data_IF_035219653014
#
_entry.id   IF_035219653014
#
_cell.length_a   1.000
_cell.length_b   1.000
_cell.length_c   1.000
_cell.angle_alpha   90.00
_cell.angle_beta   90.00
_cell.angle_gamma   90.00
#
_symmetry.space_group_name_H-M   'P 1'
#
loop_
_entity.id
_entity.type
_entity.pdbx_description
1 polymer ?
#
# COMPACT_ATOMS: atom_id res chain seq x y z
N UNK A 1 -0.46 30.93 13.00
CA UNK A 1 -0.26 29.84 13.63
C UNK A 1 -1.32 28.80 13.60
N UNK A 2 -2.78 28.74 13.53
CA UNK A 2 -3.36 27.78 12.91
C UNK A 2 -3.24 26.92 11.69
N UNK A 3 -2.81 28.19 10.52
CA UNK A 3 -2.24 27.08 8.95
C UNK A 3 -0.94 26.44 8.87
N UNK A 4 0.11 26.61 10.12
CA UNK A 4 1.45 25.59 10.16
C UNK A 4 0.80 24.16 10.57
N UNK A 5 0.31 24.05 11.59
CA UNK A 5 -0.58 22.90 12.55
C UNK A 5 -1.35 22.21 11.09
N UNK A 6 -2.44 22.70 10.48
CA UNK A 6 -2.54 22.12 9.27
C UNK A 6 -1.89 22.03 8.39
N UNK A 7 -0.97 22.48 7.90
CA UNK A 7 0.10 22.03 6.73
C UNK A 7 0.49 20.95 7.17
N UNK A 8 0.96 20.81 9.02
CA UNK A 8 1.87 19.66 9.10
C UNK A 8 1.28 18.58 9.15
N UNK A 9 -0.13 18.80 9.52
CA UNK A 9 -1.09 17.30 9.42
C UNK A 9 -0.98 16.66 8.40
N UNK A 10 -1.29 17.75 7.22
CA UNK A 10 -1.66 17.03 5.41
C UNK A 10 -0.64 16.82 5.22
N UNK A 11 0.81 17.71 5.77
CA UNK A 11 2.14 16.46 5.33
C UNK A 11 2.20 15.15 5.79
N UNK A 12 2.57 14.99 6.95
CA UNK A 12 2.06 13.89 7.55
C UNK A 12 1.34 12.80 6.88
N UNK A 13 0.12 13.17 6.37
CA UNK A 13 -1.14 12.54 5.67
C UNK A 13 -0.32 12.12 4.51
N UNK A 14 0.01 13.23 3.97
CA UNK A 14 0.67 12.99 2.64
C UNK A 14 1.91 11.72 2.85
N UNK A 15 2.51 11.37 3.75
CA UNK A 15 4.08 11.20 4.44
C UNK A 15 3.54 9.13 4.55
N UNK A 16 2.54 9.28 5.09
CA UNK A 16 1.55 8.15 5.52
C UNK A 16 1.17 7.03 4.23
N UNK A 17 0.29 8.13 3.25
CA UNK A 17 0.06 7.87 1.90
C UNK A 17 1.29 7.23 1.40
N UNK A 18 2.20 8.36 1.29
CA UNK A 18 3.41 7.76 0.59
C UNK A 18 4.04 6.35 0.83
N UNK A 19 4.55 5.93 2.20
CA UNK A 19 4.14 4.83 2.97
C UNK A 19 3.36 3.69 2.59
N UNK A 20 3.06 4.12 2.62
CA UNK A 20 1.42 2.90 2.33
C UNK A 20 1.77 2.75 0.83
N UNK A 21 1.87 3.28 -0.05
CA UNK A 21 1.54 3.44 -1.67
C UNK A 21 3.40 2.20 -1.95
N UNK A 22 4.06 2.54 -1.23
CA UNK A 22 5.31 1.73 -1.10
C UNK A 22 5.32 0.37 -0.64
N UNK A 23 4.66 0.37 0.64
CA UNK A 23 4.53 -0.90 0.93
C UNK A 23 4.05 -2.00 0.44
N UNK A 24 2.70 -1.15 -0.84
CA UNK A 24 1.66 -1.81 -0.91
C UNK A 24 2.73 -2.43 -2.90
N UNK A 25 3.32 -1.80 -3.16
CA UNK A 25 4.33 -1.71 -4.39
C UNK A 25 5.28 -2.54 -3.53
N UNK A 26 5.86 -2.64 -2.75
CA UNK A 26 7.08 -3.63 -2.06
C UNK A 26 6.10 -5.63 -2.07
N UNK A 27 5.16 -5.03 -1.65
CA UNK A 27 4.26 -6.41 -1.49
C UNK A 27 4.05 -7.05 -2.81
N UNK A 28 3.56 -5.97 -3.23
CA UNK A 28 3.69 -6.56 -5.26
C UNK A 28 5.10 -7.07 -5.91
N UNK A 29 6.03 -6.47 -5.84
CA UNK A 29 7.10 -6.28 -6.20
C UNK A 29 7.58 -8.13 -5.95
N UNK A 30 7.50 -8.17 -4.12
CA UNK A 30 8.19 -9.16 -3.97
C UNK A 30 7.17 -10.92 -4.36
N UNK A 31 5.80 -10.07 -4.57
CA UNK A 31 4.91 -11.80 -5.32
C UNK A 31 6.15 -11.57 -6.62
N UNK A 32 6.06 -10.57 -7.50
CA UNK A 32 6.87 -10.58 -8.66
C UNK A 32 8.06 -11.17 -8.88
N UNK A 33 8.96 -10.96 -7.66
CA UNK A 33 10.20 -11.09 -7.56
C UNK A 33 10.35 -12.58 -7.25
N UNK A 34 9.52 -13.11 -6.38
CA UNK A 34 10.09 -14.67 -5.96
C UNK A 34 9.95 -15.46 -6.97
N UNK A 35 9.44 -15.62 -7.73
CA UNK A 35 9.02 -16.78 -9.24
C UNK A 35 10.01 -16.99 -9.58
N UNK A 36 10.39 -15.22 -10.10
CA UNK A 36 11.53 -14.63 -11.01
C UNK A 36 12.65 -15.10 -10.02
N UNK A 37 13.47 -15.08 -8.87
CA UNK A 37 14.62 -15.36 -7.90
C UNK A 37 14.53 -17.09 -8.13
N UNK A 38 13.63 -17.67 -8.04
CA UNK A 38 13.41 -19.15 -8.14
C UNK A 38 13.96 -19.41 -9.46
N UNK A 39 13.89 -18.66 -10.79
CA UNK A 39 13.63 -19.42 -11.64
C UNK A 39 15.10 -18.99 -11.92
N UNK A 40 15.96 -17.83 -11.84
CA UNK A 40 17.39 -17.63 -12.25
C UNK A 40 18.59 -18.58 -11.27
N UNK A 41 17.71 -19.05 -9.95
CA UNK A 41 19.08 -19.64 -9.48
C UNK A 41 18.42 -21.33 -9.77
N UNK A 42 17.21 -21.92 -10.72
CA UNK A 42 17.06 -22.81 -10.85
C UNK A 42 18.07 -22.84 -12.45
N UNK A 43 18.18 -22.01 -13.05
CA UNK A 43 19.01 -21.83 -14.50
C UNK A 43 20.25 -22.19 -14.18
N UNK A 44 20.50 -21.04 -13.04
CA UNK A 44 22.02 -21.41 -12.83
C UNK A 44 22.32 -22.47 -12.40
N UNK A 45 21.31 -23.37 -11.67
CA UNK A 45 22.07 -24.74 -11.17
C UNK A 45 21.78 -25.89 -12.10
N UNK A 46 21.57 -26.00 -13.12
CA UNK A 46 20.85 -26.09 -14.14
C UNK A 46 22.25 -26.07 -15.61
N UNK A 47 22.33 -24.80 -15.19
CA UNK A 47 23.81 -24.22 -16.53
C UNK A 47 25.31 -25.17 -16.26
N UNK A 48 25.00 -25.84 -15.06
CA UNK A 48 26.35 -26.70 -14.89
C UNK A 48 26.46 -27.46 -15.31
N UNK A 49 25.68 -28.17 -16.11
CA UNK A 49 25.47 -29.62 -16.49
C UNK A 49 24.95 -29.56 -18.08
N UNK A 50 24.47 -28.24 -18.42
CA UNK A 50 23.90 -27.86 -19.78
C UNK A 50 24.06 -26.50 -20.40
N UNK A 51 23.80 -26.47 -21.22
CA UNK A 51 23.79 -25.03 -22.02
C UNK A 51 23.03 -24.29 -21.73
N UNK A 52 23.24 -22.95 -21.70
CA UNK A 52 22.43 -21.70 -20.88
C UNK A 52 21.21 -21.94 -21.31
N UNK A 53 20.99 -21.90 -22.55
CA UNK A 53 19.63 -21.77 -23.50
C UNK A 53 18.28 -22.97 -23.00
N UNK A 54 19.24 -24.64 -22.93
CA UNK A 54 18.92 -25.48 -22.47
C UNK A 54 18.30 -25.62 -21.00
N UNK A 55 18.71 -25.05 -20.36
CA UNK A 55 18.38 -25.01 -18.59
C UNK A 55 18.00 -23.87 -18.47
N UNK A 56 17.54 -22.77 -18.97
CA UNK A 56 16.76 -21.74 -18.72
C UNK A 56 15.34 -22.52 -19.49
N UNK A 57 14.47 -23.27 -20.88
CA UNK A 57 14.09 -24.03 -20.85
C UNK A 57 13.71 -24.59 -19.71
N UNK A 58 14.12 -25.44 -19.29
CA UNK A 58 13.84 -26.86 -18.77
C UNK A 58 13.39 -25.98 -16.82
N UNK A 59 14.21 -24.39 -16.29
CA UNK A 59 13.39 -24.19 -15.38
C UNK A 59 12.32 -23.81 -15.43
N UNK A 60 11.61 -22.84 -16.89
CA UNK A 60 10.44 -22.72 -17.53
C UNK A 60 9.34 -23.87 -16.84
N UNK A 61 9.62 -24.92 -17.65
CA UNK A 61 9.09 -25.99 -17.41
C UNK A 61 8.54 -26.02 -15.70
N UNK A 62 9.95 -26.46 -14.77
CA UNK A 62 9.79 -26.62 -13.94
C UNK A 62 8.91 -25.48 -12.71
N UNK A 63 9.50 -24.15 -13.24
CA UNK A 63 8.70 -22.71 -12.62
C UNK A 63 6.57 -23.30 -12.71
N UNK A 64 6.64 -23.17 -14.31
CA UNK A 64 5.20 -23.57 -14.59
C UNK A 64 4.54 -24.56 -14.23
N UNK A 65 4.83 -25.52 -13.88
CA UNK A 65 4.52 -26.69 -13.55
C UNK A 65 3.98 -26.58 -11.41
N UNK A 66 5.34 -26.14 -10.94
CA UNK A 66 4.96 -25.44 -9.59
C UNK A 66 3.58 -24.18 -9.56
N UNK A 67 3.85 -23.65 -10.08
CA UNK A 67 2.84 -22.61 -10.22
C UNK A 67 1.86 -23.01 -10.28
N UNK A 68 1.25 -24.19 -11.23
CA UNK A 68 0.23 -24.95 -11.53
C UNK A 68 -0.10 -25.38 -9.65
N UNK A 69 1.03 -26.17 -9.36
CA UNK A 69 0.62 -27.03 -8.52
C UNK A 69 0.57 -25.74 -6.92
N UNK A 70 0.95 -24.73 -7.05
CA UNK A 70 0.47 -23.71 -6.19
C UNK A 70 -0.62 -23.18 -6.25
N UNK A 71 -1.25 -22.86 -7.51
CA UNK A 71 -2.96 -22.91 -7.91
C UNK A 71 -3.41 -23.90 -7.48
N UNK A 72 -3.29 -25.16 -7.35
CA UNK A 72 -4.26 -26.30 -6.60
C UNK A 72 -4.10 -25.79 -4.88
N UNK A 73 -3.32 -25.40 -4.56
CA UNK A 73 -3.67 -25.17 -3.18
C UNK A 73 -4.79 -23.92 -2.58
N UNK A 74 -5.24 -24.69 -2.52
CA UNK A 74 -6.48 -23.73 -1.56
C UNK A 74 -6.46 -22.72 -0.43
N UNK A 75 -6.35 -21.71 -0.57
CA UNK A 75 -6.33 -20.54 0.35
C UNK A 75 -5.12 -19.91 0.01
N UNK A 76 -4.24 -20.32 -0.21
CA UNK A 76 -3.08 -20.09 -1.03
C UNK A 76 -3.65 -18.14 -1.90
N UNK A 77 -3.52 -18.64 -2.54
CA UNK A 77 -4.05 -16.97 -3.49
C UNK A 77 -5.40 -16.32 -3.01
N UNK A 78 -6.05 -16.82 -2.23
CA UNK A 78 -6.93 -16.09 -1.67
C UNK A 78 -6.23 -15.43 -0.67
N UNK A 79 -5.62 -15.92 0.11
CA UNK A 79 -4.68 -14.95 1.65
C UNK A 79 -4.09 -13.91 1.20
N UNK A 80 -3.16 -14.08 -0.02
CA UNK A 80 -2.78 -13.18 -0.86
C UNK A 80 -3.70 -11.91 -1.36
N UNK A 81 -4.83 -12.31 -1.72
CA UNK A 81 -5.72 -11.19 -2.15
C UNK A 81 -5.97 -10.35 -0.92
N UNK A 82 -6.72 -11.14 0.13
CA UNK A 82 -6.96 -10.49 1.40
C UNK A 82 -5.92 -9.53 1.95
N UNK A 83 -4.43 -10.44 1.98
CA UNK A 83 -3.59 -9.76 2.81
C UNK A 83 -3.38 -8.38 1.88
N UNK A 84 -3.43 -7.99 0.46
CA UNK A 84 -3.04 -7.11 -0.06
C UNK A 84 -4.29 -5.78 -0.44
N UNK A 85 -5.48 -6.98 0.03
CA UNK A 85 -6.61 -5.78 0.31
C UNK A 85 -6.66 -5.17 1.54
N UNK A 86 -6.16 -5.73 2.70
CA UNK A 86 -6.20 -5.27 3.97
C UNK A 86 -4.94 -4.14 4.11
N UNK A 87 -4.07 -4.33 3.32
CA UNK A 87 -2.95 -3.54 3.08
C UNK A 87 -3.68 -1.83 2.66
N UNK A 88 -4.12 -2.36 1.43
CA UNK A 88 -5.14 -0.69 0.92
C UNK A 88 -5.86 -0.19 1.92
N UNK A 89 -6.59 -0.90 2.72
CA UNK A 89 -7.67 -1.03 3.84
C UNK A 89 -7.02 -0.23 5.03
N UNK A 90 -5.98 -0.92 5.45
CA UNK A 90 -5.49 0.04 6.29
C UNK A 90 -4.66 1.23 6.05
N UNK A 91 -4.00 1.61 5.18
CA UNK A 91 -3.75 2.82 4.33
C UNK A 91 -4.96 3.92 4.38
N UNK A 92 -5.82 3.84 3.86
CA UNK A 92 -6.93 4.21 3.45
C UNK A 92 -7.80 4.54 4.94
N UNK A 93 -7.95 3.96 6.21
CA UNK A 93 -8.02 3.89 7.33
C UNK A 93 -7.51 5.34 7.61
N UNK A 94 -6.35 4.67 7.72
CA UNK A 94 -4.84 6.13 8.35
C UNK A 94 -5.06 7.37 8.06
N UNK A 95 -5.48 7.51 7.06
CA UNK A 95 -5.34 8.57 6.14
C UNK A 95 -6.91 9.42 6.58
N UNK A 96 -7.67 8.67 6.53
CA UNK A 96 -9.25 8.79 6.85
C UNK A 96 -9.42 9.37 8.49
N UNK A 97 -8.66 8.44 9.39
CA UNK A 97 -8.67 9.09 10.44
C UNK A 97 -7.63 10.14 11.03
N UNK A 98 -6.70 10.97 10.32
CA UNK A 98 -5.38 11.67 10.19
C UNK A 98 -6.58 12.82 9.82
N UNK A 99 -7.56 12.95 8.50
CA UNK A 99 -8.35 13.69 8.06
C UNK A 99 -9.79 14.37 8.96
N UNK A 100 -9.99 13.42 9.52
CA UNK A 100 -10.79 13.90 11.04
C UNK A 100 -10.05 14.43 11.95
N UNK A 101 -8.96 13.72 12.39
CA UNK A 101 -7.84 15.15 12.97
C UNK A 101 -8.20 16.47 12.64
N UNK A 102 -7.82 16.70 11.73
CA UNK A 102 -7.51 17.79 10.60
C UNK A 102 -8.72 18.57 10.99
N UNK A 103 -9.73 17.98 10.53
CA UNK A 103 -11.24 18.57 11.10
C UNK A 103 -11.72 19.02 12.51
N UNK A 104 -10.87 18.51 13.37
CA UNK A 104 -11.16 18.26 15.49
C UNK A 104 -10.50 19.45 15.17
N UNK A 105 -8.70 19.76 15.19
CA UNK A 105 -8.05 20.43 15.36
C UNK A 105 -8.14 21.77 14.24
N UNK A 106 -9.30 21.93 13.25
CA UNK A 106 -9.96 23.03 13.11
C UNK A 106 -10.97 23.17 13.90
N UNK A 107 -11.48 22.59 14.56
CA UNK A 107 -12.99 22.99 15.00
C UNK A 107 -12.36 23.30 16.63
N UNK A 108 -11.50 23.17 17.33
CA UNK A 108 -11.30 23.18 18.50
C UNK A 108 -10.30 24.56 18.72
N UNK A 109 -10.60 25.13 17.76
CA UNK A 109 -10.43 27.09 17.35
C UNK A 109 -11.32 27.18 18.93
N UNK A 110 -11.16 28.31 19.29
CA UNK A 110 -12.10 28.94 20.50
C UNK A 110 -13.52 29.80 19.49
N UNK A 111 -14.08 29.47 20.08
CA UNK A 111 -15.91 29.94 19.55
C UNK A 111 -15.26 31.37 18.97
N UNK A 112 -15.10 31.38 17.30
CA UNK A 112 -15.24 32.32 16.72
C UNK A 112 -16.91 33.44 16.99
N UNK A 113 -16.40 34.56 17.35
CA UNK A 113 -17.62 35.41 18.02
C UNK A 113 -18.80 34.82 16.87
N UNK A 114 -20.01 34.90 17.17
CA UNK A 114 -21.25 34.58 16.98
C UNK A 114 -21.50 36.39 16.71
N UNK A 115 -21.26 36.86 15.14
CA UNK A 115 -21.51 38.32 14.92
C UNK A 115 -22.90 37.97 15.18
N UNK A 116 -23.58 38.36 16.29
CA UNK A 116 -25.08 38.45 16.40
C UNK A 116 -24.59 40.47 15.78
N UNK A 117 -25.02 40.30 14.04
CA UNK A 117 -25.79 41.53 13.75
C UNK A 117 -26.77 41.88 14.59
N UNK A 118 -26.83 42.35 15.94
CA UNK A 118 -28.00 43.37 16.49
C UNK A 118 -28.15 44.32 15.13
N UNK A 119 -29.16 44.02 14.84
CA UNK A 119 -30.47 45.44 13.90
C UNK A 119 -30.31 46.21 15.09
N UNK A 120 -29.63 47.36 15.16
CA UNK A 120 -30.39 48.87 16.20
C UNK A 120 -31.47 49.22 15.01
N UNK A 121 -32.78 48.50 15.31
CA UNK A 121 -34.17 49.22 15.04
C UNK A 121 -34.13 50.31 16.23
N UNK A 122 -34.21 50.99 15.31
CA UNK A 122 -34.48 52.51 15.62
C UNK A 122 -36.11 52.42 15.89
N UNK A 123 -36.71 52.83 16.87
CA UNK A 123 -37.83 53.64 17.47
C UNK A 123 -37.90 54.17 18.56
#
# INVERSE_FOLDING_TARGET
MKSIDVALVRFLQFLVLLFFTFAVFLWYGCIALAPLAIWVNLTDFFSAAFSPITSAIIAFIIIGAIGVYLSTIPKLVETFMITGADLIRLGNSSVKRMGEMLEAVKNDAPPQEKKVDIILTNK
#
